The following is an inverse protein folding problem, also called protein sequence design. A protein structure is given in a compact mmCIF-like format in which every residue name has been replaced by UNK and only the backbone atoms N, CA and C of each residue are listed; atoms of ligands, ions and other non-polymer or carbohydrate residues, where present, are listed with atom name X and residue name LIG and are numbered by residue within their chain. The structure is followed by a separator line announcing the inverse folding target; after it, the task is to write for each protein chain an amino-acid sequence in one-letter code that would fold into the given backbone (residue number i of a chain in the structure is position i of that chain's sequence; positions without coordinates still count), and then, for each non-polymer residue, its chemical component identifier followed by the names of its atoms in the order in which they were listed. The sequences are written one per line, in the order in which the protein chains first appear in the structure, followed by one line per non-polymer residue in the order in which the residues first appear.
data_IF_741475209717
#
_entry.id   IF_741475209717
#
_cell.length_a   1.000
_cell.length_b   1.000
_cell.length_c   1.000
_cell.angle_alpha   90.00
_cell.angle_beta   90.00
_cell.angle_gamma   90.00
#
_symmetry.space_group_name_H-M   'P 1'
#
loop_
_entity.id
_entity.type
_entity.pdbx_description
1 polymer ?
#
# COMPACT_ATOMS: atom_id res chain seq x y z
N UNK A 1 30.00 -18.10 0.74
CA UNK A 1 29.31 -17.94 2.47
C UNK A 1 27.83 -17.41 1.63
N UNK A 2 26.92 -18.02 1.81
CA UNK A 2 25.33 -17.50 1.67
C UNK A 2 25.20 -16.81 2.65
N UNK A 3 24.39 -15.50 2.56
CA UNK A 3 23.91 -14.78 3.09
C UNK A 3 22.35 -15.34 2.69
N UNK A 4 21.78 -16.04 4.15
CA UNK A 4 20.54 -15.83 3.83
C UNK A 4 20.03 -15.02 4.85
N UNK A 5 19.65 -14.19 4.12
CA UNK A 5 18.91 -12.74 4.79
C UNK A 5 17.44 -13.35 4.87
N UNK A 6 17.35 -13.57 6.63
CA UNK A 6 16.05 -13.26 6.77
C UNK A 6 14.89 -11.94 6.53
N UNK A 7 14.18 -12.45 5.13
CA UNK A 7 13.43 -12.03 4.64
C UNK A 7 12.05 -11.10 5.53
N UNK A 8 12.14 -11.41 6.57
CA UNK A 8 11.16 -11.24 7.89
C UNK A 8 11.14 -9.32 8.34
N UNK A 9 12.29 -8.78 7.98
CA UNK A 9 12.70 -7.59 8.88
C UNK A 9 12.08 -6.56 8.05
N UNK A 10 11.98 -6.44 6.74
CA UNK A 10 11.65 -5.49 5.50
C UNK A 10 10.12 -5.14 5.92
N UNK A 11 9.05 -6.45 5.70
CA UNK A 11 7.72 -6.36 6.56
C UNK A 11 7.37 -5.53 7.65
N UNK A 12 7.98 -5.89 8.61
CA UNK A 12 7.66 -5.46 9.63
C UNK A 12 8.28 -3.63 10.01
N UNK A 13 9.55 -3.49 9.04
CA UNK A 13 10.11 -2.14 9.08
C UNK A 13 8.87 -1.00 8.49
N UNK A 14 8.24 -1.79 7.59
CA UNK A 14 7.22 -0.80 6.61
C UNK A 14 5.70 -0.68 7.59
N UNK A 15 5.59 -1.65 8.17
CA UNK A 15 4.05 -1.79 8.88
C UNK A 15 4.91 -0.68 9.94
N UNK A 16 5.72 -0.27 10.88
CA UNK A 16 6.20 0.56 11.79
C UNK A 16 5.99 1.28 11.10
N UNK A 17 7.27 1.91 9.85
CA UNK A 17 6.79 2.99 9.30
C UNK A 17 5.71 3.67 8.69
N UNK A 18 4.50 3.01 8.80
CA UNK A 18 3.10 2.99 8.44
C UNK A 18 2.74 3.49 9.84
N UNK A 19 2.61 2.87 10.55
CA UNK A 19 2.20 2.88 11.47
C UNK A 19 2.27 4.07 13.03
N UNK A 20 3.88 4.56 12.49
CA UNK A 20 4.64 6.22 12.79
C UNK A 20 3.90 6.95 12.21
N UNK A 21 4.23 6.95 10.32
CA UNK A 21 4.64 8.12 9.71
C UNK A 21 3.27 8.39 8.81
N UNK A 22 2.13 7.46 8.99
CA UNK A 22 0.52 7.85 8.24
C UNK A 22 -0.23 9.06 8.59
N UNK A 23 -0.64 9.46 7.75
CA UNK A 23 -1.07 10.91 8.09
C UNK A 23 -3.17 10.22 8.24
N UNK A 24 -3.10 8.81 8.18
CA UNK A 24 -4.77 8.58 7.89
C UNK A 24 -5.01 8.37 9.33
N UNK A 25 -5.52 7.92 10.66
CA UNK A 25 -6.12 7.26 11.34
C UNK A 25 -6.48 6.02 11.61
N UNK A 26 -7.31 5.87 10.14
CA UNK A 26 -7.37 4.07 9.68
C UNK A 26 -6.20 3.76 9.44
N UNK A 27 -5.33 4.32 8.73
CA UNK A 27 -3.98 3.31 8.06
C UNK A 27 -3.08 3.14 9.22
N UNK A 28 -3.21 4.06 10.46
CA UNK A 28 -2.19 4.13 11.36
C UNK A 28 -2.71 2.39 12.24
N UNK A 29 -4.17 2.76 12.36
CA UNK A 29 -5.12 1.28 12.95
C UNK A 29 -5.03 0.43 12.39
N UNK A 30 -4.65 0.18 10.93
CA UNK A 30 -4.28 -0.99 10.48
C UNK A 30 -3.11 -1.35 10.10
N UNK A 31 -2.12 -0.46 10.55
CA UNK A 31 -0.67 -0.68 10.23
C UNK A 31 0.01 -1.26 11.68
N UNK A 32 -0.80 -0.90 12.60
CA UNK A 32 -0.49 -1.29 13.83
C UNK A 32 -1.21 -2.77 14.32
N UNK A 33 -2.24 -2.87 13.85
CA UNK A 33 -3.20 -3.97 13.69
C UNK A 33 -1.83 -5.34 12.99
N UNK A 34 -1.69 -5.11 11.64
CA UNK A 34 -0.68 -5.86 11.50
C UNK A 34 0.65 -6.08 11.92
N UNK A 35 0.82 -5.11 12.33
CA UNK A 35 2.24 -5.70 13.45
C UNK A 35 1.91 -6.03 14.65
N UNK A 36 0.69 -6.16 15.68
CA UNK A 36 0.31 -7.22 16.32
C UNK A 36 0.35 -8.61 16.16
N UNK A 37 -0.30 -8.19 14.84
CA UNK A 37 -0.90 -9.62 14.34
C UNK A 37 1.32 -10.45 14.30
N UNK A 38 1.69 -9.53 13.36
CA UNK A 38 2.93 -10.33 13.31
C UNK A 38 4.09 -10.64 13.94
N UNK A 39 4.17 -9.31 15.19
CA UNK A 39 5.30 -9.74 15.98
C UNK A 39 4.53 -10.24 17.24
N UNK A 40 3.36 -10.54 17.88
CA UNK A 40 2.45 -10.46 19.07
C UNK A 40 1.94 -12.29 18.89
N UNK A 41 1.03 -12.26 18.07
CA UNK A 41 0.31 -13.16 17.93
C UNK A 41 0.69 -14.37 17.12
N UNK A 42 1.27 -14.12 15.94
CA UNK A 42 2.07 -15.33 15.45
C UNK A 42 3.12 -15.94 15.83
N UNK A 43 3.95 -14.98 17.07
CA UNK A 43 4.81 -16.02 17.72
C UNK A 43 4.14 -16.83 19.02
N UNK A 44 3.35 -15.74 19.63
CA UNK A 44 2.05 -16.89 20.55
C UNK A 44 1.41 -17.75 19.98
N UNK A 45 1.17 -18.21 19.19
CA UNK A 45 0.86 -19.53 18.24
C UNK A 45 1.80 -20.28 18.18
N UNK A 46 2.89 -19.77 17.69
CA UNK A 46 4.28 -21.13 17.45
C UNK A 46 4.39 -21.08 18.55
N UNK A 47 4.52 -20.56 19.41
CA UNK A 47 5.10 -21.07 21.48
C UNK A 47 4.14 -21.87 22.21
N UNK A 48 2.87 -21.66 21.57
CA UNK A 48 1.83 -22.81 22.26
C UNK A 48 1.90 -23.53 21.33
N UNK A 49 1.78 -23.96 20.10
CA UNK A 49 2.11 -24.66 19.25
C UNK A 49 3.35 -25.90 19.84
N UNK A 50 4.57 -25.49 19.94
CA UNK A 50 5.36 -25.87 20.34
C UNK A 50 5.16 -26.47 21.99
N UNK A 51 5.19 -25.72 22.71
CA UNK A 51 5.19 -25.69 24.03
C UNK A 51 3.90 -27.01 24.52
N UNK A 52 2.52 -26.95 24.34
CA UNK A 52 1.91 -27.33 24.59
C UNK A 52 1.48 -28.91 24.31
N UNK A 53 2.24 -29.67 23.15
CA UNK A 53 2.60 -30.89 23.14
C UNK A 53 3.40 -31.81 24.17
N UNK A 54 4.57 -30.41 24.52
CA UNK A 54 5.98 -31.02 25.68
C UNK A 54 5.04 -31.19 27.11
N UNK A 55 4.18 -30.23 27.40
CA UNK A 55 3.50 -30.26 28.54
C UNK A 55 2.82 -31.09 28.83
N UNK A 56 2.05 -31.73 27.90
CA UNK A 56 1.27 -32.80 28.37
C UNK A 56 1.40 -34.54 27.80
N UNK A 57 2.50 -34.82 27.48
CA UNK A 57 2.58 -36.10 27.84
C UNK A 57 2.17 -37.37 26.78
N UNK A 58 1.54 -36.62 25.56
CA UNK A 58 0.67 -36.93 25.34
C UNK A 58 1.37 -37.89 23.63
N UNK A 59 0.42 -38.97 23.31
CA UNK A 59 0.72 -39.80 22.11
C UNK A 59 0.52 -39.33 20.68
N UNK A 60 1.16 -39.61 19.34
CA UNK A 60 0.82 -39.11 18.52
C UNK A 60 -0.21 -38.30 18.12
N UNK A 61 -1.45 -38.59 18.30
CA UNK A 61 -2.57 -37.93 17.77
C UNK A 61 -3.07 -36.45 18.49
N UNK A 62 -2.88 -35.91 19.45
CA UNK A 62 -3.03 -34.72 19.60
C UNK A 62 -2.37 -33.71 18.60
N UNK A 63 -0.92 -34.07 17.91
CA UNK A 63 -0.16 -33.29 17.44
C UNK A 63 -0.77 -32.85 15.99
N UNK A 64 -2.04 -33.59 15.40
CA UNK A 64 -2.80 -33.68 14.50
C UNK A 64 -3.65 -32.37 14.60
N UNK A 65 -4.44 -32.52 16.26
CA UNK A 65 -5.20 -31.93 16.26
C UNK A 65 -4.32 -29.58 17.17
N UNK A 66 -3.50 -30.25 16.95
CA UNK A 66 -2.15 -28.82 17.18
C UNK A 66 -2.38 -28.12 16.12
N UNK A 67 -1.85 -28.86 15.12
CA UNK A 67 -2.04 -28.76 14.19
C UNK A 67 -3.20 -28.07 13.34
N UNK A 68 -4.02 -28.48 12.86
CA UNK A 68 -5.24 -28.36 12.61
C UNK A 68 -5.77 -26.96 13.62
N UNK A 69 -5.41 -26.75 14.66
CA UNK A 69 -5.71 -25.69 15.52
C UNK A 69 -5.12 -24.29 15.16
N UNK A 70 -3.77 -24.67 14.74
CA UNK A 70 -2.61 -23.60 14.27
C UNK A 70 -3.08 -23.23 13.38
N UNK A 71 -3.46 -24.01 12.03
CA UNK A 71 -3.85 -23.94 10.71
C UNK A 71 -5.17 -22.81 10.99
N UNK A 72 -6.01 -23.11 11.84
CA UNK A 72 -7.65 -22.68 11.53
C UNK A 72 -7.40 -21.23 12.42
N UNK A 73 -6.50 -21.13 13.45
CA UNK A 73 -6.38 -19.83 14.08
C UNK A 73 -5.11 -18.66 12.94
N UNK A 74 -4.48 -19.32 11.95
CA UNK A 74 -3.99 -18.77 11.34
C UNK A 74 -4.64 -18.29 10.01
N UNK A 75 -5.86 -18.61 9.70
CA UNK A 75 -6.73 -18.68 8.27
C UNK A 75 -7.48 -17.65 8.76
N UNK A 76 -8.27 -17.55 10.51
CA UNK A 76 -9.01 -17.13 10.96
C UNK A 76 -8.39 -15.40 11.28
N UNK A 77 -7.00 -15.09 11.52
CA UNK A 77 -6.25 -13.94 11.77
C UNK A 77 -6.03 -13.29 10.39
N UNK A 78 -5.63 -14.53 8.94
CA UNK A 78 -5.78 -14.04 7.70
C UNK A 78 -7.16 -13.23 7.29
N UNK A 79 -8.32 -14.05 7.76
CA UNK A 79 -9.76 -13.05 7.06
C UNK A 79 -9.87 -11.73 7.16
N UNK A 80 -9.43 -11.19 8.49
CA UNK A 80 -9.82 -9.51 9.19
C UNK A 80 -8.59 -9.09 8.21
N UNK A 81 -7.42 -9.57 7.93
CA UNK A 81 -6.25 -9.17 6.98
C UNK A 81 -6.94 -8.32 5.39
N UNK A 82 -7.33 -9.96 5.19
CA UNK A 82 -7.73 -9.77 3.55
C UNK A 82 -9.23 -9.38 3.73
N UNK A 83 -10.12 -8.73 4.26
CA UNK A 83 -11.17 -8.25 4.58
C UNK A 83 -10.85 -7.17 4.56
N UNK A 84 -9.89 -6.73 5.60
CA UNK A 84 -9.56 -5.14 5.48
C UNK A 84 -8.78 -4.77 4.01
N UNK A 85 -8.27 -5.70 3.40
CA UNK A 85 -6.87 -5.28 2.00
C UNK A 85 -8.31 -5.20 1.06
N UNK A 86 -8.88 -6.06 1.01
CA UNK A 86 -10.43 -5.97 0.15
C UNK A 86 -11.10 -4.41 0.48
N UNK A 87 -11.45 -3.99 1.41
CA UNK A 87 -12.21 -3.29 2.10
C UNK A 87 -11.41 -1.75 1.48
N UNK A 88 -10.00 -1.45 2.26
CA UNK A 88 -9.08 -0.63 1.91
C UNK A 88 -8.61 -0.81 0.47
N UNK A 89 -8.82 -1.76 -0.42
CA UNK A 89 -8.68 -1.80 -2.11
C UNK A 89 -9.97 -1.26 -2.83
N UNK A 90 -10.76 -1.59 -2.67
CA UNK A 90 -11.90 -1.14 -3.41
C UNK A 90 -11.65 0.67 -3.95
N UNK A 91 -11.55 0.87 -5.12
CA UNK A 91 -11.33 1.76 -5.80
C UNK A 91 -10.27 2.39 -5.95
N UNK A 92 -9.30 1.54 -5.46
CA UNK A 92 -7.82 1.52 -6.48
C UNK A 92 -7.59 0.22 -7.33
N UNK A 93 -7.04 1.26 -8.51
CA UNK A 93 -6.29 0.70 -9.98
C UNK A 93 -4.97 0.76 -10.12
N UNK A 94 -4.34 -0.24 -10.03
CA UNK A 94 -2.74 -0.14 -10.37
C UNK A 94 -2.68 -0.45 -11.79
N UNK A 95 -1.73 0.47 -12.47
CA UNK A 95 -1.29 0.75 -14.19
C UNK A 95 0.32 0.22 -14.05
N UNK A 96 0.90 -0.90 -14.47
CA UNK A 96 2.07 -1.24 -14.79
C UNK A 96 2.58 -0.80 -16.34
N UNK A 97 3.64 -0.81 -16.19
CA UNK A 97 4.93 -0.75 -16.88
C UNK A 97 4.63 -2.01 -17.85
N UNK A 98 4.96 -1.48 -19.16
CA UNK A 98 4.99 -3.14 -20.27
C UNK A 98 6.14 -4.01 -19.69
N UNK A 99 7.29 -3.13 -19.62
CA UNK A 99 8.39 -4.05 -19.05
C UNK A 99 8.44 -4.26 -17.36
N UNK A 100 7.45 -4.28 -16.44
CA UNK A 100 6.45 -4.55 -15.21
C UNK A 100 7.68 -3.89 -14.04
N UNK A 101 8.80 -3.06 -14.66
CA UNK A 101 9.27 -2.31 -13.51
C UNK A 101 8.91 -1.25 -12.98
N UNK A 102 7.78 -0.92 -13.24
CA UNK A 102 6.95 0.81 -12.61
C UNK A 102 5.84 0.33 -12.20
N UNK A 103 5.17 1.16 -11.32
CA UNK A 103 3.69 0.75 -10.94
C UNK A 103 2.93 2.19 -10.65
N UNK A 104 2.06 2.70 -11.47
CA UNK A 104 1.28 3.66 -10.72
C UNK A 104 -0.03 3.08 -10.11
N UNK A 105 -0.39 3.71 -8.72
CA UNK A 105 -1.61 3.43 -8.12
C UNK A 105 -2.39 4.56 -8.05
N UNK A 106 -4.06 4.79 -8.74
CA UNK A 106 -4.92 5.39 -8.25
C UNK A 106 -6.00 5.27 -7.88
N UNK A 107 -6.09 5.84 -7.03
CA UNK A 107 -7.10 5.46 -6.01
C UNK A 107 -8.57 6.13 -5.69
N UNK A 108 -9.82 6.03 -6.09
CA UNK A 108 -10.94 6.83 -5.77
C UNK A 108 -11.28 6.59 -4.34
N UNK A 109 -11.57 7.92 -3.63
CA UNK A 109 -11.35 8.18 -2.47
C UNK A 109 -12.45 9.47 -2.27
N UNK A 110 -13.13 9.45 -1.66
CA UNK A 110 -14.50 10.67 -1.24
C UNK A 110 -14.22 11.68 -2.20
N UNK A 111 -15.08 11.43 -3.85
CA UNK A 111 -15.90 12.20 -4.77
C UNK A 111 -14.40 12.29 -5.82
N UNK A 112 -13.11 11.98 -5.17
CA UNK A 112 -11.73 12.82 -6.17
C UNK A 112 -10.98 11.34 -5.91
N UNK A 113 -9.91 11.55 -7.15
CA UNK A 113 -8.87 10.72 -7.61
C UNK A 113 -7.35 10.66 -7.11
N UNK A 114 -6.89 10.52 -6.23
CA UNK A 114 -5.73 10.10 -5.54
C UNK A 114 -4.75 9.12 -6.17
N UNK A 115 -3.76 9.75 -6.51
CA UNK A 115 -2.48 9.17 -7.52
C UNK A 115 -1.61 9.02 -5.70
N UNK A 116 -1.36 7.61 -5.28
CA UNK A 116 -1.11 7.46 -3.92
C UNK A 116 0.59 6.98 -4.51
N UNK A 117 0.75 6.45 -5.23
CA UNK A 117 2.28 5.99 -5.48
C UNK A 117 2.29 5.71 -7.07
N UNK A 118 3.87 6.10 -6.96
CA UNK A 118 4.92 5.75 -8.27
C UNK A 118 5.80 4.87 -8.08
N UNK A 119 5.78 4.09 -7.95
CA UNK A 119 7.13 2.83 -7.60
C UNK A 119 7.89 2.59 -8.76
N UNK A 120 9.11 1.93 -8.49
CA UNK A 120 9.27 1.62 -9.50
C UNK A 120 10.79 0.92 -8.98
N UNK A 121 10.99 -0.30 -9.84
CA UNK A 121 11.97 -1.38 -9.53
C UNK A 121 13.29 -1.07 -9.34
N UNK A 122 13.97 -0.13 -10.72
CA UNK A 122 14.92 0.39 -10.65
C UNK A 122 14.54 2.06 -10.86
N UNK A 123 14.64 2.80 -9.81
CA UNK A 123 14.98 4.05 -10.13
C UNK A 123 15.76 4.79 -11.03
N UNK A 124 15.61 5.51 -11.87
CA UNK A 124 16.36 6.03 -13.22
C UNK A 124 16.96 5.05 -14.41
N UNK A 125 16.78 3.53 -14.17
CA UNK A 125 16.69 3.55 -15.31
C UNK A 125 15.25 2.38 -16.06
N UNK A 126 14.21 2.13 -15.30
CA UNK A 126 12.91 2.01 -15.23
C UNK A 126 12.46 2.89 -16.26
N UNK A 127 11.23 2.18 -17.40
CA UNK A 127 10.21 2.90 -18.59
C UNK A 127 9.51 3.89 -17.42
N UNK A 128 9.60 4.30 -16.58
CA UNK A 128 8.82 5.51 -15.79
C UNK A 128 8.38 6.43 -16.31
N UNK A 129 9.22 7.12 -17.28
CA UNK A 129 8.88 8.36 -17.95
C UNK A 129 7.43 8.07 -19.03
N UNK A 130 7.78 6.53 -19.63
CA UNK A 130 6.79 6.21 -20.95
C UNK A 130 5.27 6.16 -20.04
N UNK A 131 5.33 5.12 -18.90
CA UNK A 131 4.34 4.90 -17.76
C UNK A 131 3.48 6.24 -17.87
N UNK A 132 4.26 7.50 -17.34
CA UNK A 132 3.23 8.49 -16.74
C UNK A 132 3.05 9.07 -18.03
N UNK A 133 3.76 9.38 -19.18
CA UNK A 133 3.27 9.80 -20.17
C UNK A 133 2.02 9.90 -21.13
N UNK A 134 1.77 8.33 -20.84
CA UNK A 134 0.95 7.48 -21.54
C UNK A 134 -0.34 7.43 -20.05
N UNK A 135 0.24 7.62 -18.89
CA UNK A 135 -1.34 6.97 -18.11
C UNK A 135 -1.64 7.83 -17.48
N UNK A 136 -0.84 9.59 -17.74
CA UNK A 136 -1.44 10.42 -16.92
C UNK A 136 -2.28 11.11 -17.73
N UNK A 137 -2.39 11.89 -19.06
CA UNK A 137 -2.91 12.16 -19.95
C UNK A 137 -4.37 11.71 -19.82
N UNK A 138 -4.49 10.32 -20.35
CA UNK A 138 -5.83 9.67 -20.25
C UNK A 138 -6.34 9.59 -18.91
N UNK A 139 -6.16 9.20 -17.70
CA UNK A 139 -6.10 9.99 -16.16
C UNK A 139 -6.96 11.31 -16.35
N UNK A 140 -6.01 12.11 -16.74
CA UNK A 140 -6.86 13.64 -16.84
C UNK A 140 -8.00 13.78 -17.35
N UNK A 141 -7.77 13.34 -18.52
CA UNK A 141 -9.26 13.27 -19.89
C UNK A 141 -10.44 12.35 -19.03
N UNK A 142 -10.29 11.18 -18.05
CA UNK A 142 -11.16 10.70 -17.94
C UNK A 142 -11.49 11.75 -16.84
N UNK A 143 -11.14 12.08 -15.55
CA UNK A 143 -11.09 13.11 -14.39
C UNK A 143 -11.90 14.24 -15.06
N UNK A 144 -11.65 15.15 -15.90
CA UNK A 144 -12.48 15.75 -16.63
C UNK A 144 -13.99 15.26 -17.01
N UNK A 145 -13.90 14.19 -18.11
CA UNK A 145 -15.65 13.74 -18.36
C UNK A 145 -16.39 13.48 -17.09
N UNK A 146 -15.90 13.04 -16.11
CA UNK A 146 -16.00 12.67 -14.87
C UNK A 146 -16.70 13.59 -13.95
N UNK A 147 -16.06 15.11 -13.93
CA UNK A 147 -16.09 16.14 -12.81
C UNK A 147 -15.38 16.14 -12.30
N UNK A 148 -14.20 15.09 -11.58
CA UNK A 148 -13.51 14.45 -10.56
C UNK A 148 -12.11 15.76 -10.21
N UNK A 149 -11.57 15.94 -8.93
CA UNK A 149 -10.55 16.08 -8.80
C UNK A 149 -9.49 15.42 -8.60
N UNK A 150 -8.12 15.46 -9.67
CA UNK A 150 -7.01 14.85 -9.05
C UNK A 150 -6.51 15.44 -8.05
N UNK A 151 -6.07 14.71 -6.96
CA UNK A 151 -4.57 14.66 -5.75
C UNK A 151 -3.83 13.98 -5.88
N UNK A 152 -2.32 14.17 -5.95
CA UNK A 152 -1.57 13.14 -6.29
C UNK A 152 -0.31 14.12 -4.74
N UNK A 153 0.32 12.83 -4.38
CA UNK A 153 1.98 13.29 -3.75
C UNK A 153 3.19 13.11 -4.16
N UNK A 154 3.87 14.33 -4.16
CA UNK A 154 5.24 14.07 -4.81
C UNK A 154 6.04 13.84 -3.20
N UNK A 155 6.90 13.33 -3.21
CA UNK A 155 7.98 12.76 -2.13
C UNK A 155 8.84 13.75 -1.81
N UNK A 156 9.00 14.41 -2.67
CA UNK A 156 9.85 15.97 -2.47
C UNK A 156 9.30 17.21 -3.43
N UNK A 157 10.02 17.90 -2.94
CA UNK A 157 9.52 19.56 -4.02
C UNK A 157 10.20 19.30 -5.33
N UNK A 158 11.65 18.88 -5.67
CA UNK A 158 12.09 18.18 -7.28
C UNK A 158 11.01 17.68 -8.32
N UNK A 159 10.31 16.30 -7.64
CA UNK A 159 9.08 15.99 -8.09
C UNK A 159 8.21 16.65 -8.18
N UNK A 160 7.90 17.67 -6.93
CA UNK A 160 6.48 17.84 -7.59
C UNK A 160 6.58 19.35 -8.52
N UNK A 161 7.64 19.99 -8.50
CA UNK A 161 8.06 20.58 -9.96
C UNK A 161 8.05 20.14 -10.66
N UNK A 162 8.52 18.48 -10.98
CA UNK A 162 8.57 17.66 -12.45
C UNK A 162 7.04 17.68 -12.89
N UNK A 163 6.28 17.02 -11.72
CA UNK A 163 4.79 17.12 -12.44
C UNK A 163 4.41 18.58 -12.86
N UNK A 164 4.25 19.49 -12.14
CA UNK A 164 4.14 20.78 -12.56
C UNK A 164 4.34 21.41 -13.91
N UNK A 165 5.49 21.07 -14.11
CA UNK A 165 5.85 21.70 -15.61
C UNK A 165 5.15 20.67 -16.31
N UNK A 166 5.12 18.98 -16.47
CA UNK A 166 3.92 18.39 -17.50
C UNK A 166 2.80 18.98 -17.25
N UNK A 167 1.97 19.03 -16.15
CA UNK A 167 0.79 19.36 -15.88
C UNK A 167 0.64 21.13 -15.22
N UNK A 168 0.51 21.58 -16.43
CA UNK A 168 0.90 23.12 -15.71
C UNK A 168 -0.76 23.23 -15.07
N UNK A 169 -1.62 22.70 -14.44
CA UNK A 169 -2.77 22.93 -14.39
C UNK A 169 -2.74 22.64 -12.51
N UNK A 170 -1.78 22.38 -12.18
CA UNK A 170 -1.56 21.30 -10.93
C UNK A 170 -0.68 22.08 -9.78
N UNK A 171 -1.95 22.40 -8.91
CA UNK A 171 -1.74 23.29 -7.86
C UNK A 171 -1.27 23.08 -6.51
N UNK A 172 0.01 23.30 -6.13
CA UNK A 172 0.23 22.94 -4.79
C UNK A 172 -0.79 23.35 -3.58
N UNK A 173 -0.75 22.37 -2.98
CA UNK A 173 -1.80 23.05 -1.97
C UNK A 173 -0.72 22.46 -0.37
N UNK A 174 0.79 22.40 -0.05
CA UNK A 174 1.30 22.30 0.78
C UNK A 174 2.31 21.63 0.63
N UNK A 175 2.76 21.51 1.86
CA UNK A 175 4.10 20.14 2.58
C UNK A 175 3.35 19.24 3.65
N UNK A 176 3.50 17.97 3.77
CA UNK A 176 2.54 17.24 4.96
C UNK A 176 3.89 16.64 5.48
N UNK A 177 3.29 16.28 6.57
CA UNK A 177 4.65 16.02 7.81
C UNK A 177 5.88 15.38 7.22
N UNK A 178 5.76 14.28 6.29
CA UNK A 178 7.33 13.59 5.70
C UNK A 178 7.45 14.43 4.85
N UNK A 179 7.47 16.21 4.34
CA UNK A 179 8.62 16.66 3.15
C UNK A 179 7.39 16.08 2.01
N UNK A 180 6.87 15.23 1.71
CA UNK A 180 5.83 14.91 0.43
C UNK A 180 4.96 15.99 -0.25
N UNK A 181 5.02 16.58 -1.05
CA UNK A 181 4.07 18.01 -1.55
C UNK A 181 3.03 17.51 -1.79
N UNK A 182 1.68 18.03 -1.52
CA UNK A 182 0.39 17.73 -2.07
C UNK A 182 -0.13 18.69 -3.24
N UNK A 183 -0.30 17.79 -3.96
CA UNK A 183 -0.89 18.87 -5.09
C UNK A 183 -2.16 18.33 -5.68
N UNK A 184 -2.98 19.34 -6.19
CA UNK A 184 -3.99 19.00 -6.38
C UNK A 184 -4.55 19.62 -7.88
N UNK A 185 -5.86 18.97 -9.08
CA UNK A 185 -5.75 19.29 -10.17
C UNK A 185 -7.35 19.34 -10.45
N UNK A 186 -7.78 20.34 -10.57
CA UNK A 186 -9.18 20.73 -10.52
C UNK A 186 -9.87 20.48 -12.26
N UNK A 187 -10.87 19.50 -12.39
CA UNK A 187 -11.34 19.32 -13.77
C UNK A 187 -11.48 20.51 -14.45
N UNK A 188 -11.05 20.20 -15.76
CA UNK A 188 -11.63 21.09 -16.81
C UNK A 188 -13.29 21.19 -17.23
N UNK A 189 -13.97 22.67 -17.14
CA UNK A 189 -15.11 22.14 -17.74
C UNK A 189 -14.99 21.48 -19.06
N UNK A 190 -15.72 20.74 -19.35
CA UNK A 190 -15.92 19.83 -21.10
C UNK A 190 -17.01 20.84 -21.27
N UNK A 191 -16.48 21.42 -22.76
CA UNK A 191 -17.70 22.05 -23.14
C UNK A 191 -19.03 21.29 -23.28
N UNK A 192 -20.06 21.71 -22.72
CA UNK A 192 -21.38 21.07 -22.99
C UNK A 192 -20.99 21.23 -24.16
N UNK A 193 -21.79 19.85 -25.15
CA UNK A 193 -22.65 19.70 -26.20
C UNK A 193 -24.01 20.08 -25.96
#
# INVERSE_FOLDING_TARGET
MARRTAHLPWLIRGYLYGACGACGRCAKVYAWLVLVLLTLMLPALLIGFMLFPAMLGWSRRPVLLSLVGALVGVFLLMFPVAGAAMLFGRGRRAYMSSSRDAVLVVRAAGGRWKVENFFAAHPKTSETESLWDFTVPALLEAADRAGVHIEATAMNEKLARHYKRKIPDLRRLGVVCTGQVKLLRVPRPHPTS
#
